data_IF_050974121781
#
_entry.id   IF_050974121781
#
_cell.length_a   1.000
_cell.length_b   1.000
_cell.length_c   1.000
_cell.angle_alpha   90.00
_cell.angle_beta   90.00
_cell.angle_gamma   90.00
#
_symmetry.space_group_name_H-M   'P 1'
#
loop_
_entity.id
_entity.type
_entity.pdbx_description
1 polymer ?
#
# COMPACT_ATOMS: atom_id res chain seq x y z
N UNK A 1 8.87 8.46 -20.61
CA UNK A 1 7.98 7.99 -21.22
C UNK A 1 8.04 6.16 -21.61
N UNK A 2 7.15 5.52 -20.94
CA UNK A 2 6.81 4.13 -21.36
C UNK A 2 7.01 3.68 -22.15
N UNK A 3 7.65 3.18 -22.87
CA UNK A 3 7.78 1.98 -23.96
C UNK A 3 8.34 0.85 -24.02
N UNK A 4 7.76 -0.17 -24.39
CA UNK A 4 8.40 -1.04 -24.96
C UNK A 4 8.75 -1.20 -25.68
N UNK A 5 10.09 -2.14 -25.34
CA UNK A 5 11.35 -2.58 -26.00
C UNK A 5 10.84 -2.87 -27.38
N UNK A 6 11.60 -3.10 -28.55
CA UNK A 6 11.31 -3.48 -30.25
C UNK A 6 11.68 -4.91 -30.30
N UNK A 7 12.32 -5.46 -29.04
CA UNK A 7 12.67 -6.55 -28.80
C UNK A 7 11.62 -8.02 -28.75
N UNK A 8 11.78 -8.73 -29.47
CA UNK A 8 11.12 -10.16 -29.01
C UNK A 8 11.10 -10.74 -27.41
N UNK A 9 10.16 -11.12 -26.75
CA UNK A 9 10.76 -12.11 -25.43
C UNK A 9 11.58 -12.62 -25.51
N UNK A 10 12.69 -13.06 -24.61
CA UNK A 10 13.84 -13.90 -24.72
C UNK A 10 13.89 -14.12 -23.28
N UNK A 11 14.78 -15.18 -23.35
CA UNK A 11 15.01 -16.00 -21.98
C UNK A 11 16.12 -15.31 -21.06
N UNK A 12 15.76 -15.03 -19.59
CA UNK A 12 16.95 -14.65 -19.01
C UNK A 12 16.83 -15.70 -17.68
N UNK A 13 17.75 -15.99 -17.15
CA UNK A 13 18.56 -16.74 -15.89
C UNK A 13 17.98 -16.07 -14.55
N UNK A 14 16.99 -16.93 -13.78
CA UNK A 14 16.80 -16.58 -12.85
C UNK A 14 17.53 -15.70 -11.61
N UNK A 15 18.53 -15.86 -11.84
CA UNK A 15 20.08 -15.02 -11.05
C UNK A 15 20.00 -13.92 -11.98
N UNK A 16 20.33 -13.97 -13.13
CA UNK A 16 19.94 -12.51 -13.75
C UNK A 16 18.53 -11.25 -13.84
N UNK A 17 17.67 -11.88 -12.96
CA UNK A 17 16.80 -10.63 -12.94
C UNK A 17 16.75 -10.84 -11.09
N UNK A 18 16.93 -9.31 -11.34
CA UNK A 18 16.89 -8.49 -10.11
C UNK A 18 15.41 -8.09 -9.25
N UNK A 19 15.51 -7.78 -7.77
CA UNK A 19 14.26 -7.58 -7.53
C UNK A 19 14.31 -5.83 -6.44
N UNK A 20 15.06 -5.48 -6.92
CA UNK A 20 14.90 -4.26 -6.29
C UNK A 20 13.56 -3.23 -6.12
N UNK A 21 12.91 -3.56 -6.76
CA UNK A 21 11.14 -3.12 -6.51
C UNK A 21 10.71 -3.61 -5.90
N UNK A 22 11.34 -5.03 -5.82
CA UNK A 22 10.27 -5.89 -4.65
C UNK A 22 9.93 -4.94 -3.28
N UNK A 23 10.12 -4.43 -3.23
CA UNK A 23 10.18 -3.36 -2.07
C UNK A 23 8.82 -2.29 -1.63
N UNK A 24 7.91 -2.26 -2.96
CA UNK A 24 6.84 -1.86 -3.11
C UNK A 24 5.65 -2.66 -3.35
N UNK A 25 5.97 -4.23 -3.38
CA UNK A 25 5.31 -4.96 -3.51
C UNK A 25 5.03 -6.13 -2.36
N UNK A 26 3.81 -6.45 -1.78
CA UNK A 26 3.39 -7.21 -0.56
C UNK A 26 3.64 -8.79 -0.95
N UNK A 27 4.90 -9.44 -0.26
CA UNK A 27 4.85 -10.65 -0.21
C UNK A 27 3.43 -11.52 0.27
N UNK A 28 2.67 -12.24 -0.24
CA UNK A 28 1.49 -13.19 0.05
C UNK A 28 2.21 -14.72 -0.63
N UNK A 29 2.11 -15.45 0.58
CA UNK A 29 2.86 -16.61 0.61
C UNK A 29 2.24 -17.84 -0.01
N UNK A 30 0.52 -17.79 0.28
CA UNK A 30 -0.63 -18.07 -0.37
C UNK A 30 -0.20 -18.51 -1.81
N UNK A 31 -0.82 -16.51 -1.98
CA UNK A 31 -0.57 -16.45 -3.75
C UNK A 31 0.83 -16.78 -4.47
N UNK A 32 1.57 -17.10 -4.08
CA UNK A 32 3.34 -17.70 -4.50
C UNK A 32 2.82 -19.09 -4.54
N UNK A 33 2.62 -19.85 -3.39
CA UNK A 33 2.18 -21.42 -3.85
C UNK A 33 1.33 -21.51 -4.68
N UNK A 34 0.22 -20.67 -4.75
CA UNK A 34 -0.99 -20.77 -6.32
C UNK A 34 -0.11 -20.52 -7.44
N UNK A 35 0.62 -19.68 -7.40
CA UNK A 35 1.50 -19.55 -8.93
C UNK A 35 2.63 -20.84 -8.67
N UNK A 36 3.19 -21.34 -8.21
CA UNK A 36 4.22 -22.56 -7.94
C UNK A 36 3.48 -23.63 -9.00
N UNK A 37 1.76 -23.87 -8.35
CA UNK A 37 1.30 -24.96 -8.70
C UNK A 37 0.69 -24.93 -10.26
N UNK A 38 1.32 -23.45 -10.79
CA UNK A 38 0.48 -23.37 -11.99
C UNK A 38 1.54 -22.94 -12.96
N UNK A 39 2.74 -22.59 -11.90
CA UNK A 39 4.10 -23.05 -13.26
C UNK A 39 4.37 -24.40 -13.66
N UNK A 40 4.62 -25.94 -12.12
CA UNK A 40 4.44 -26.81 -12.52
C UNK A 40 3.91 -27.43 -13.55
N UNK A 41 2.29 -27.04 -13.62
CA UNK A 41 1.39 -27.82 -14.30
C UNK A 41 1.46 -26.93 -15.81
N UNK A 42 1.12 -25.85 -16.09
CA UNK A 42 1.53 -25.46 -17.28
C UNK A 42 2.59 -24.18 -18.02
N UNK A 43 3.57 -24.62 -17.53
CA UNK A 43 4.48 -23.36 -17.16
C UNK A 43 4.33 -21.92 -17.45
N UNK A 44 5.15 -21.00 -17.94
CA UNK A 44 4.63 -20.12 -17.68
C UNK A 44 4.28 -19.56 -19.08
N UNK A 45 2.88 -19.02 -19.15
CA UNK A 45 2.16 -18.56 -20.08
C UNK A 45 2.23 -17.48 -20.30
N UNK A 46 2.60 -16.64 -19.87
CA UNK A 46 3.16 -14.82 -19.96
C UNK A 46 4.54 -14.76 -19.46
N UNK A 47 4.84 -13.69 -20.36
CA UNK A 47 6.55 -13.33 -19.86
C UNK A 47 6.31 -12.57 -18.83
N UNK A 48 7.37 -12.40 -17.74
CA UNK A 48 7.20 -11.44 -16.79
C UNK A 48 7.93 -9.93 -17.59
N UNK A 49 7.86 -8.86 -16.40
CA UNK A 49 8.20 -7.30 -17.08
C UNK A 49 9.47 -7.14 -16.54
N UNK A 50 10.79 -6.53 -17.15
CA UNK A 50 11.73 -6.07 -16.74
C UNK A 50 12.05 -4.93 -17.67
N UNK A 51 12.62 -3.70 -16.62
CA UNK A 51 13.51 -2.65 -17.00
C UNK A 51 15.42 -3.34 -16.82
N UNK A 52 15.97 -2.13 -17.65
CA UNK A 52 17.48 -2.11 -17.49
C UNK A 52 17.76 -0.61 -16.52
N UNK A 53 18.25 -0.95 -15.37
CA UNK A 53 18.83 0.20 -14.48
C UNK A 53 20.45 -0.54 -14.37
N UNK A 54 21.00 0.43 -14.59
CA UNK A 54 22.95 0.48 -14.26
C UNK A 54 23.31 -0.81 -15.09
N UNK A 55 22.76 -1.12 -15.97
CA UNK A 55 22.92 -2.45 -16.97
C UNK A 55 22.43 -3.54 -16.14
N UNK A 56 21.70 -3.81 -15.33
CA UNK A 56 20.79 -4.62 -14.71
C UNK A 56 19.70 -5.16 -15.15
N UNK A 57 19.11 -6.19 -15.21
CA UNK A 57 17.59 -6.68 -15.67
C UNK A 57 17.08 -6.41 -14.12
N UNK A 58 16.15 -5.18 -14.21
CA UNK A 58 15.35 -5.69 -12.78
C UNK A 58 13.65 -5.41 -12.70
N UNK A 59 13.14 -6.12 -12.12
CA UNK A 59 11.89 -7.01 -12.40
C UNK A 59 10.81 -5.71 -12.14
N UNK A 60 9.78 -5.28 -13.15
CA UNK A 60 8.82 -4.71 -12.99
C UNK A 60 7.44 -5.32 -12.82
N UNK A 61 7.07 -6.68 -13.09
CA UNK A 61 6.28 -7.20 -13.24
C UNK A 61 6.01 -8.57 -13.38
N UNK A 62 5.48 -9.25 -12.22
CA UNK A 62 5.77 -10.73 -12.12
C UNK A 62 6.61 -11.13 -11.23
N UNK A 63 6.62 -10.97 -9.99
CA UNK A 63 7.05 -10.65 -8.71
C UNK A 63 6.83 -12.36 -8.08
N UNK A 64 5.34 -12.79 -8.14
CA UNK A 64 5.16 -14.16 -7.91
C UNK A 64 5.53 -15.12 -8.52
N UNK A 65 5.67 -15.01 -9.71
CA UNK A 65 6.40 -15.47 -10.94
C UNK A 65 7.85 -16.25 -10.76
N UNK A 66 8.72 -15.02 -10.31
CA UNK A 66 10.09 -15.24 -9.78
C UNK A 66 10.30 -15.88 -8.87
N UNK A 67 9.43 -15.12 -7.66
CA UNK A 67 9.61 -16.32 -6.53
C UNK A 67 9.35 -17.67 -6.66
N UNK A 68 8.49 -17.69 -7.31
CA UNK A 68 7.56 -18.68 -6.96
C UNK A 68 8.72 -20.10 -8.32
N UNK A 69 9.14 -19.79 -9.73
CA UNK A 69 10.27 -20.22 -10.03
C UNK A 69 11.72 -20.59 -9.45
N UNK A 70 12.32 -19.83 -8.51
CA UNK A 70 13.29 -20.11 -8.01
C UNK A 70 12.69 -21.27 -7.49
N UNK A 71 12.04 -21.34 -6.35
CA UNK A 71 11.94 -22.47 -5.53
C UNK A 71 11.43 -23.66 -6.04
N UNK A 72 11.41 -23.76 -7.80
CA UNK A 72 11.10 -24.68 -8.67
C UNK A 72 12.53 -25.32 -9.22
N UNK A 73 12.60 -26.26 -8.98
CA UNK A 73 14.26 -27.20 -9.20
C UNK A 73 13.92 -27.46 -11.00
N UNK A 74 13.22 -27.16 -11.20
CA UNK A 74 12.20 -27.24 -12.65
C UNK A 74 12.76 -26.25 -13.54
N UNK A 75 12.58 -25.22 -12.85
CA UNK A 75 12.66 -23.74 -13.60
C UNK A 75 14.08 -23.08 -13.47
N UNK A 76 15.19 -23.11 -14.54
CA UNK A 76 16.03 -22.05 -14.40
C UNK A 76 16.23 -20.91 -14.71
N UNK A 77 14.94 -21.12 -15.94
CA UNK A 77 15.37 -19.10 -16.62
C UNK A 77 13.70 -18.97 -16.77
N UNK A 78 13.13 -17.53 -17.00
CA UNK A 78 12.03 -17.49 -17.46
C UNK A 78 11.64 -16.28 -18.47
N UNK A 79 10.84 -16.29 -19.20
CA UNK A 79 10.35 -15.49 -20.27
C UNK A 79 10.46 -14.00 -19.71
N UNK A 80 11.00 -13.22 -20.72
CA UNK A 80 10.79 -11.13 -20.27
C UNK A 80 10.49 -10.87 -21.24
N UNK A 81 9.93 -9.99 -21.26
CA UNK A 81 9.48 -8.87 -21.71
C UNK A 81 10.08 -7.61 -21.11
N UNK A 82 11.24 -6.56 -22.30
CA UNK A 82 11.59 -5.28 -21.57
C UNK A 82 11.20 -4.37 -21.99
N UNK A 83 10.78 -3.54 -21.31
CA UNK A 83 10.27 -1.95 -21.30
C UNK A 83 11.47 -0.96 -21.01
N UNK A 84 11.45 0.46 -21.56
CA UNK A 84 12.19 1.07 -21.94
C UNK A 84 11.86 2.35 -20.98
N UNK A 85 12.81 2.29 -19.88
CA UNK A 85 11.63 3.56 -18.77
C UNK A 85 13.32 4.00 -17.96
N UNK A 86 13.06 5.28 -17.30
CA UNK A 86 14.53 5.72 -16.26
C UNK A 86 13.85 5.03 -14.69
N UNK A 87 13.86 5.28 -13.66
CA UNK A 87 13.71 4.60 -12.32
C UNK A 87 12.56 5.34 -12.19
N UNK A 88 11.96 6.68 -12.16
CA UNK A 88 11.06 7.01 -12.45
C UNK A 88 9.71 6.00 -13.16
N UNK A 89 9.89 6.30 -14.06
CA UNK A 89 8.88 5.31 -15.08
C UNK A 89 8.91 4.33 -14.62
N UNK A 90 9.64 3.44 -13.96
CA UNK A 90 9.86 1.89 -13.27
C UNK A 90 8.93 1.84 -12.77
N UNK A 91 9.12 2.68 -11.74
CA UNK A 91 8.02 2.60 -10.41
C UNK A 91 6.39 3.36 -10.70
N UNK A 92 6.50 3.82 -12.05
CA UNK A 92 4.94 4.16 -12.38
C UNK A 92 4.16 2.93 -13.36
N UNK A 93 5.43 2.37 -13.87
CA UNK A 93 4.85 0.78 -14.73
C UNK A 93 4.73 -0.02 -13.59
N UNK A 94 5.07 -0.24 -12.74
CA UNK A 94 4.95 -1.13 -11.29
C UNK A 94 3.35 -0.83 -11.28
N UNK A 95 2.68 0.02 -10.78
CA UNK A 95 2.14 0.98 -10.17
C UNK A 95 0.90 0.28 -11.63
N UNK A 96 1.06 1.09 -13.37
CA UNK A 96 -0.02 0.77 -14.16
C UNK A 96 0.05 -0.56 -14.57
N UNK A 97 1.07 -1.61 -14.61
CA UNK A 97 0.59 -3.07 -15.03
C UNK A 97 -0.04 -3.31 -14.05
N UNK A 98 0.18 -2.96 -12.64
CA UNK A 98 -0.63 -3.85 -12.01
C UNK A 98 -2.09 -3.49 -11.52
N UNK A 99 -2.19 -2.16 -11.70
CA UNK A 99 -3.55 -1.46 -11.71
C UNK A 99 -4.90 -2.11 -12.38
N UNK A 100 -4.71 -2.64 -13.73
CA UNK A 100 -5.65 -2.70 -14.66
C UNK A 100 -6.13 -4.43 -14.37
N UNK A 101 -5.32 -4.96 -13.70
CA UNK A 101 -5.75 -6.34 -13.09
C UNK A 101 -6.26 -6.21 -11.50
N UNK A 102 -6.72 -5.09 -11.42
CA UNK A 102 -6.99 -4.83 -9.85
C UNK A 102 -6.04 -5.55 -8.38
N UNK A 103 -5.27 -5.49 -9.20
CA UNK A 103 -4.07 -6.61 -8.43
C UNK A 103 -2.93 -5.46 -6.99
N UNK A 104 -3.53 -4.75 -7.30
CA UNK A 104 -2.80 -3.29 -6.51
C UNK A 104 -3.11 -3.09 -5.01
N UNK A 105 -2.85 -3.28 -3.76
CA UNK A 105 -3.02 -2.79 -2.57
C UNK A 105 -2.87 -1.58 -2.45
N UNK A 106 -3.80 -0.33 -1.69
CA UNK A 106 -3.55 1.01 -1.43
C UNK A 106 -2.05 1.23 -0.88
N UNK A 107 -1.28 0.30 0.09
CA UNK A 107 -0.08 0.55 0.53
C UNK A 107 0.77 0.21 -0.15
N UNK A 108 0.51 -0.58 -1.38
CA UNK A 108 1.69 -0.76 -2.31
C UNK A 108 1.59 0.62 -3.46
N UNK A 109 0.44 0.99 -3.82
CA UNK A 109 0.41 2.63 -4.34
C UNK A 109 1.12 3.62 -3.32
N UNK A 110 0.78 3.56 -1.94
CA UNK A 110 1.39 4.40 -1.00
C UNK A 110 2.88 4.36 -0.94
N UNK A 111 3.74 3.32 -1.05
CA UNK A 111 4.82 3.11 -1.17
C UNK A 111 5.42 3.67 -2.29
N UNK A 112 5.28 3.48 -3.40
CA UNK A 112 5.07 3.83 -4.81
C UNK A 112 5.37 5.50 -4.87
N UNK A 113 4.43 5.93 -4.30
CA UNK A 113 4.19 7.38 -3.99
C UNK A 113 4.79 7.93 -3.07
N UNK A 114 5.16 7.45 -1.91
CA UNK A 114 6.32 7.61 -1.22
C UNK A 114 7.60 7.91 -1.85
N UNK A 115 8.19 7.31 -2.72
CA UNK A 115 9.56 6.76 -3.08
C UNK A 115 9.81 8.17 -4.36
N UNK A 116 8.56 8.24 -5.39
CA UNK A 116 8.64 9.13 -6.34
C UNK A 116 8.18 10.70 -5.84
N UNK A 117 7.75 10.83 -4.39
CA UNK A 117 7.62 11.98 -3.43
C UNK A 117 8.74 12.19 -3.19
N UNK A 118 9.48 11.23 -2.35
CA UNK A 118 10.34 11.55 -1.25
C UNK A 118 12.36 11.05 -1.61
N UNK A 119 12.13 9.99 -2.83
CA UNK A 119 13.55 9.89 -3.08
C UNK A 119 13.88 10.16 -4.36
N UNK A 120 12.63 10.27 -5.04
CA UNK A 120 12.64 10.94 -6.53
C UNK A 120 12.22 12.60 -6.55
N UNK A 121 12.27 13.12 -5.18
CA UNK A 121 12.08 14.64 -5.31
C UNK A 121 10.77 14.96 -6.03
N UNK A 122 9.74 14.37 -6.55
CA UNK A 122 8.93 14.83 -7.60
C UNK A 122 7.77 15.34 -6.87
N UNK A 123 7.28 16.47 -7.39
CA UNK A 123 6.20 17.32 -6.15
C UNK A 123 5.23 16.14 -6.67
N UNK A 124 3.82 16.44 -5.71
CA UNK A 124 2.49 15.79 -5.43
C UNK A 124 1.68 15.70 -6.71
N UNK A 125 2.04 16.99 -7.56
CA UNK A 125 1.18 17.39 -8.72
C UNK A 125 2.14 16.47 -9.65
N UNK A 126 3.33 16.57 -10.03
CA UNK A 126 4.24 15.74 -10.76
C UNK A 126 3.46 14.36 -11.23
N UNK A 127 3.65 13.66 -9.80
CA UNK A 127 2.92 12.20 -9.50
C UNK A 127 1.66 12.39 -9.63
N UNK A 128 1.07 12.86 -9.76
CA UNK A 128 -0.34 12.89 -9.89
C UNK A 128 -0.50 12.67 -11.46
N UNK A 129 0.23 13.66 -12.33
CA UNK A 129 0.63 13.56 -13.82
C UNK A 129 0.77 12.62 -14.65
N UNK A 130 2.71 11.90 -13.95
CA UNK A 130 2.69 10.79 -13.92
C UNK A 130 1.88 9.46 -13.76
N UNK A 131 1.21 9.32 -12.84
CA UNK A 131 0.42 7.73 -12.41
C UNK A 131 -1.08 8.06 -13.24
N UNK A 132 -1.15 9.75 -14.00
CA UNK A 132 -3.30 9.41 -14.77
C UNK A 132 -3.85 9.82 -13.39
N UNK A 133 -3.43 10.57 -11.97
CA UNK A 133 -4.19 10.38 -11.10
C UNK A 133 -4.77 11.88 -10.66
N UNK A 134 -5.39 12.37 -10.06
CA UNK A 134 -5.73 13.57 -9.26
C UNK A 134 -4.83 13.86 -7.92
N UNK A 135 -4.31 14.90 -7.73
CA UNK A 135 -3.48 15.65 -6.65
C UNK A 135 -4.00 15.20 -5.33
N UNK A 136 -5.54 14.99 -5.13
CA UNK A 136 -5.89 14.40 -3.70
C UNK A 136 -5.89 13.21 -3.37
N UNK A 137 -5.68 12.65 -4.21
CA UNK A 137 -5.26 11.04 -4.73
C UNK A 137 -4.00 10.55 -4.02
N UNK A 138 -3.47 11.47 -4.74
CA UNK A 138 -1.50 11.11 -4.25
C UNK A 138 -1.31 11.80 -2.82
N UNK A 139 -1.88 13.08 -2.37
CA UNK A 139 -2.61 13.51 -0.89
C UNK A 139 -2.70 11.89 0.01
N UNK A 140 -3.52 11.15 -0.30
CA UNK A 140 -4.07 10.34 0.41
C UNK A 140 -3.31 9.18 0.61
N UNK A 141 -2.80 8.80 -0.15
CA UNK A 141 -1.71 7.53 -0.48
C UNK A 141 -0.56 7.86 0.15
N UNK A 142 0.19 8.98 0.07
CA UNK A 142 1.15 9.45 0.91
C UNK A 142 0.78 9.40 2.39
N UNK A 143 -0.16 10.26 3.09
CA UNK A 143 -0.60 10.18 4.24
C UNK A 143 -0.69 9.09 5.31
N UNK A 144 -0.70 7.53 4.19
CA UNK A 144 -1.14 6.57 4.68
C UNK A 144 1.09 5.82 5.02
N UNK A 145 1.46 6.46 4.69
CA UNK A 145 2.93 6.29 4.68
C UNK A 145 3.56 7.04 5.75
N UNK A 146 3.33 8.40 5.76
CA UNK A 146 3.80 9.68 6.71
C UNK A 146 2.82 9.94 8.10
N UNK A 147 1.74 9.75 8.05
CA UNK A 147 1.22 10.00 9.20
C UNK A 147 0.54 9.06 10.08
N UNK A 148 0.48 7.53 9.51
CA UNK A 148 -0.58 6.34 10.17
C UNK A 148 0.78 5.55 11.06
N UNK A 149 0.59 5.70 12.23
CA UNK A 149 1.67 5.08 13.13
C UNK A 149 1.47 4.29 12.64
N UNK A 150 3.12 2.92 13.42
CA UNK A 150 3.56 1.70 12.80
C UNK A 150 2.64 0.85 13.29
N UNK A 151 2.22 0.45 14.24
CA UNK A 151 1.15 -0.30 14.24
C UNK A 151 -0.27 -0.29 13.84
N UNK A 152 -0.56 0.21 12.83
CA UNK A 152 -1.50 0.55 12.21
C UNK A 152 -1.11 0.60 10.77
N UNK A 153 -0.05 0.86 11.01
CA UNK A 153 0.54 0.62 9.75
C UNK A 153 1.09 -0.83 9.41
N UNK A 154 1.12 -1.76 9.92
CA UNK A 154 1.97 -2.77 10.40
C UNK A 154 0.29 -3.92 9.55
N UNK A 155 -1.28 -3.33 10.46
CA UNK A 155 -2.22 -4.37 10.31
C UNK A 155 -2.62 -3.95 8.91
N UNK A 156 -2.53 -2.82 8.61
CA UNK A 156 -2.99 -2.15 6.81
C UNK A 156 -2.25 -3.19 5.96
N UNK A 157 -0.97 -3.58 6.37
CA UNK A 157 0.11 -4.29 5.22
C UNK A 157 -0.61 -6.11 5.23
N UNK A 158 -0.78 -6.52 6.31
CA UNK A 158 -1.40 -7.91 6.70
C UNK A 158 -3.01 -7.80 6.61
N UNK A 159 -3.22 -6.70 6.46
CA UNK A 159 -5.12 -6.74 6.11
C UNK A 159 -6.18 -6.69 7.42
N UNK A 160 -5.28 -6.43 8.50
CA UNK A 160 -6.20 -6.68 9.26
C UNK A 160 -6.88 -5.57 9.84
N UNK A 161 -6.31 -4.19 9.22
CA UNK A 161 -6.59 -3.03 8.82
C UNK A 161 -7.19 -2.42 7.79
N UNK A 162 -8.22 -2.10 7.68
CA UNK A 162 -8.80 -2.17 6.33
C UNK A 162 -8.16 -0.54 5.55
N UNK A 163 -7.93 -0.36 4.31
CA UNK A 163 -7.65 0.69 3.60
C UNK A 163 -8.97 1.83 4.47
N UNK A 164 -9.57 2.18 4.08
CA UNK A 164 -10.83 2.98 4.99
C UNK A 164 -10.44 3.32 6.09
N UNK A 165 -10.41 2.49 6.85
CA UNK A 165 -10.31 2.42 8.72
C UNK A 165 -8.66 3.09 8.70
N UNK A 166 -7.80 3.10 7.64
CA UNK A 166 -6.52 3.55 8.26
C UNK A 166 -6.45 5.14 7.77
N UNK A 167 -7.50 5.51 6.28
CA UNK A 167 -7.71 6.88 6.17
C UNK A 167 -8.42 7.44 6.89
N UNK A 168 -9.01 6.57 8.04
CA UNK A 168 -9.78 7.38 9.11
C UNK A 168 -8.71 7.70 10.67
N UNK A 169 -8.05 6.87 10.91
CA UNK A 169 -7.06 6.80 11.60
C UNK A 169 -5.77 7.84 11.15
N UNK A 170 -5.18 7.97 10.40
CA UNK A 170 -4.52 9.36 9.30
C UNK A 170 -5.46 10.30 9.99
N UNK A 171 -6.45 10.56 10.36
CA UNK A 171 -6.89 12.40 11.08
C UNK A 171 -6.46 12.24 12.57
N UNK A 172 -6.24 11.32 13.00
CA UNK A 172 -6.13 11.40 14.40
C UNK A 172 -4.47 12.23 14.24
N UNK A 173 -3.81 12.85 15.59
CA UNK A 173 -2.69 12.90 16.11
C UNK A 173 -1.97 11.26 15.99
N UNK A 174 -0.69 11.28 15.86
CA UNK A 174 0.13 10.12 15.50
C UNK A 174 0.10 9.18 17.02
N UNK A 175 0.49 10.57 18.60
CA UNK A 175 0.33 9.97 19.35
C UNK A 175 -1.05 9.08 20.12
N UNK A 176 -2.28 9.27 19.50
CA UNK A 176 -3.67 8.88 19.90
C UNK A 176 -3.88 8.04 19.18
N UNK A 177 -3.22 7.32 17.87
CA UNK A 177 -3.37 6.14 17.06
C UNK A 177 -3.43 4.90 17.59
N UNK A 178 -2.43 4.75 18.56
CA UNK A 178 -2.23 3.21 19.33
C UNK A 178 -3.36 2.99 20.11
N UNK A 179 -3.83 3.94 20.91
CA UNK A 179 -5.12 4.05 21.87
C UNK A 179 -6.44 3.80 20.87
N UNK A 180 -6.32 4.01 19.98
CA UNK A 180 -7.86 3.85 19.60
C UNK A 180 -7.50 2.60 18.57
N UNK A 181 -6.50 2.47 17.86
CA UNK A 181 -6.45 0.66 17.55
C UNK A 181 -6.83 0.01 18.43
N UNK A 182 -6.29 -0.08 20.08
CA UNK A 182 -6.54 -0.93 20.65
C UNK A 182 -7.83 -0.92 20.84
N UNK A 183 -9.00 0.05 20.83
CA UNK A 183 -10.17 -0.10 20.90
C UNK A 183 -11.11 -0.86 19.87
N UNK A 184 -10.24 -0.34 18.78
CA UNK A 184 -11.00 -1.10 17.23
C UNK A 184 -10.33 -2.74 17.47
N UNK A 185 -9.52 -3.19 17.90
CA UNK A 185 -9.59 -4.10 18.22
C UNK A 185 -9.99 -5.55 19.20
N UNK A 186 -10.27 -4.56 20.70
CA UNK A 186 -11.10 -4.86 21.71
C UNK A 186 -12.37 -5.25 21.82
N UNK A 187 -12.88 -3.98 20.82
CA UNK A 187 -14.52 -3.85 20.80
C UNK A 187 -14.72 -4.53 19.30
N UNK A 188 -13.91 -5.05 18.26
CA UNK A 188 -14.38 -5.51 17.05
C UNK A 188 -15.30 -4.40 15.90
N UNK A 189 -14.22 -3.16 16.58
CA UNK A 189 -15.12 -1.58 15.86
C UNK A 189 -15.59 -1.74 14.44
N UNK A 190 -16.65 -1.98 13.55
CA UNK A 190 -16.41 -1.37 12.09
C UNK A 190 -16.12 -0.52 11.50
N UNK A 191 -15.75 -0.31 10.31
CA UNK A 191 -15.01 1.17 10.08
C UNK A 191 -16.00 2.34 9.93
N UNK A 192 -17.25 1.54 10.25
CA UNK A 192 -18.51 2.71 10.26
C UNK A 192 -18.48 3.50 11.56
N UNK A 193 -18.36 2.41 12.89
CA UNK A 193 -18.17 3.03 14.35
C UNK A 193 -16.57 3.67 14.58
N UNK A 194 -15.68 3.08 13.77
CA UNK A 194 -14.18 3.50 14.17
C UNK A 194 -14.47 5.33 13.50
N UNK A 195 -15.24 5.75 12.21
CA UNK A 195 -15.60 6.92 11.20
C UNK A 195 -16.01 7.72 12.56
N UNK A 196 -17.11 7.13 13.16
CA UNK A 196 -17.75 8.16 14.48
C UNK A 196 -16.81 8.26 15.85
N UNK A 197 -16.05 6.87 16.26
CA UNK A 197 -15.16 7.54 17.05
C UNK A 197 -14.01 8.71 16.77
N UNK A 198 -13.35 8.52 15.87
CA UNK A 198 -12.65 9.50 15.33
C UNK A 198 -13.29 10.99 14.69
N UNK A 199 -14.51 11.30 14.84
CA UNK A 199 -15.23 12.13 14.19
C UNK A 199 -15.42 12.87 15.79
N UNK A 200 -16.28 11.91 16.99
CA UNK A 200 -15.63 11.88 18.29
C UNK A 200 -14.83 12.66 19.09
N UNK A 201 -13.60 12.20 19.00
CA UNK A 201 -12.21 12.07 19.32
C UNK A 201 -12.07 13.89 18.73
N UNK A 202 -12.25 13.97 17.62
CA UNK A 202 -11.59 15.69 16.55
C UNK A 202 -12.74 16.88 17.42
N UNK A 203 -14.02 16.09 17.65
CA UNK A 203 -14.79 17.12 18.28
C UNK A 203 -14.59 17.26 19.55
N UNK A 204 -14.07 16.72 20.69
CA UNK A 204 -14.19 16.35 22.00
C UNK A 204 -12.19 16.74 22.51
N UNK A 205 -12.13 17.51 21.72
CA UNK A 205 -10.96 18.19 22.64
C UNK A 205 -10.22 18.04 24.13
N UNK A 206 -9.82 17.23 24.90
CA UNK A 206 -9.61 17.19 26.27
C UNK A 206 -9.44 15.27 26.70
N UNK A 207 -8.53 15.59 27.30
CA UNK A 207 -8.26 14.38 28.75
C UNK A 207 -9.82 13.18 29.34
N UNK A 208 -10.58 14.55 29.70
CA UNK A 208 -11.39 13.82 30.22
C UNK A 208 -12.34 12.90 29.03
N UNK A 209 -12.89 13.60 28.28
CA UNK A 209 -14.01 13.07 27.29
C UNK A 209 -12.74 12.08 26.06
N UNK A 210 -11.96 12.56 25.97
CA UNK A 210 -11.07 11.31 25.23
C UNK A 210 -10.90 9.99 26.10
N UNK A 211 -10.85 10.26 27.31
CA UNK A 211 -10.65 8.72 28.40
C UNK A 211 -11.91 8.00 28.31
N UNK A 212 -12.59 9.05 27.77
CA UNK A 212 -14.23 7.96 28.28
C UNK A 212 -14.65 7.82 26.69
N UNK A 213 -14.27 8.15 25.83
CA UNK A 213 -14.12 7.57 24.67
C UNK A 213 -13.55 5.88 24.31
N UNK A 214 -12.24 6.54 25.08
CA UNK A 214 -11.51 4.63 25.05
C UNK A 214 -12.06 3.98 25.49
N UNK A 215 -12.76 4.14 26.68
CA UNK A 215 -13.30 2.99 27.93
C UNK A 215 -14.76 2.58 27.31
N UNK A 216 -15.66 3.62 26.66
CA UNK A 216 -16.77 3.27 26.79
C UNK A 216 -17.12 3.12 24.85
N UNK A 217 -16.50 3.20 24.28
CA UNK A 217 -16.80 3.74 22.51
C UNK A 217 -17.90 3.58 21.86
N UNK A 218 -18.69 2.50 22.37
CA UNK A 218 -19.72 2.24 21.62
C UNK A 218 -21.05 3.25 22.78
N UNK A 219 -21.32 3.38 23.94
CA UNK A 219 -22.18 4.36 24.27
C UNK A 219 -21.65 5.73 23.87
N UNK A 220 -20.06 6.21 23.82
CA UNK A 220 -19.84 7.14 23.61
C UNK A 220 -20.40 7.71 22.20
N UNK A 221 -20.62 6.87 21.21
CA UNK A 221 -21.46 7.12 19.74
C UNK A 221 -22.88 7.07 20.16
N UNK A 222 -23.50 6.43 20.83
CA UNK A 222 -24.80 6.40 21.34
C UNK A 222 -25.59 7.83 21.70
N UNK A 223 -24.68 8.97 22.35
CA UNK A 223 -24.54 10.36 22.82
C UNK A 223 -25.17 11.11 21.88
N UNK A 224 -25.80 12.26 22.56
CA UNK A 224 -26.49 12.90 21.78
C UNK A 224 -25.21 14.25 21.45
N UNK A 225 -25.42 14.98 20.05
CA UNK A 225 -24.51 15.90 19.97
C UNK A 225 -24.67 17.34 21.53
N UNK A 226 -24.98 17.14 21.89
CA UNK A 226 -25.09 18.58 22.92
C UNK A 226 -24.11 18.12 23.85
N UNK A 227 -24.21 16.54 24.71
CA UNK A 227 -22.86 16.08 25.62
C UNK A 227 -21.41 16.39 24.12
N UNK A 228 -21.16 16.50 22.75
CA UNK A 228 -20.06 16.27 22.32
C UNK A 228 -19.39 18.12 22.36
N UNK A 229 -20.58 18.63 22.75
CA UNK A 229 -19.72 20.06 22.82
C UNK A 229 -20.01 20.83 24.07
N UNK A 230 -19.42 20.59 25.11
CA UNK A 230 -19.34 20.70 26.24
C UNK A 230 -17.87 22.02 26.05
N UNK A 231 -17.83 22.86 25.23
CA UNK A 231 -16.28 23.94 25.56
C UNK A 231 -16.36 24.22 26.91
N UNK A 232 -15.13 23.63 27.56
CA UNK A 232 -14.75 24.65 28.75
C UNK A 232 -15.31 26.12 28.53
N UNK A 233 -16.05 26.39 29.32
CA UNK A 233 -16.47 27.66 29.97
C UNK A 233 -15.01 27.95 30.75
N UNK A 234 -13.90 28.72 30.38
CA UNK A 234 -12.54 29.14 30.87
C UNK A 234 -13.37 30.04 32.13
N UNK A 235 -13.38 29.61 33.24
CA UNK A 235 -13.29 30.06 34.64
C UNK A 235 -12.12 31.01 34.77
#
# INVERSE_FOLDING_TARGET
MLRWAEEEPRELALDEIGESYARYRLHVPEAERGMMRSLERYGQISPVVVCVQEGRYELIDGFKRLGAARKLESMTRLWVRRIETDDRGAKAAIYGLNRAGGRTREIEEAWIIHALVREDGLTQVEVAELLGRHKSWVCRRLALIEKLGPEARAELQVGLLTPTAARQMVRLPAGNQAGILDVVRREALSTIELTGIVDLWLECPGRIPQQYILQHPREALGRPKAWRCRRGTRA
#
